data_IF_137519905799
#
_entry.id   IF_137519905799
#
_cell.length_a   1.000
_cell.length_b   1.000
_cell.length_c   1.000
_cell.angle_alpha   90.00
_cell.angle_beta   90.00
_cell.angle_gamma   90.00
#
_symmetry.space_group_name_H-M   'P 1'
#
loop_
_entity.id
_entity.type
_entity.pdbx_description
1 polymer ?
#
# COMPACT_ATOMS: atom_id res chain seq x y z
N UNK A 1 -12.01 38.80 -4.73
CA UNK A 1 -11.68 37.85 -3.60
C UNK A 1 -12.63 37.12 -4.05
N UNK A 2 -13.67 36.55 -4.25
CA UNK A 2 -14.85 35.18 -4.35
C UNK A 2 -14.61 34.64 -5.75
N UNK A 3 -14.29 35.90 -6.81
CA UNK A 3 -14.31 35.07 -8.07
C UNK A 3 -12.42 34.20 -8.55
N UNK A 4 -11.75 34.28 -7.83
CA UNK A 4 -10.16 33.74 -7.87
C UNK A 4 -10.49 31.77 -7.36
N UNK A 5 -11.15 31.17 -7.77
CA UNK A 5 -11.05 29.42 -7.67
C UNK A 5 -10.02 29.31 -7.34
N UNK A 6 -9.11 29.36 -8.00
CA UNK A 6 -7.30 28.98 -8.00
C UNK A 6 -6.51 29.73 -6.84
N UNK A 7 -7.43 30.66 -6.30
CA UNK A 7 -6.12 31.37 -5.49
C UNK A 7 -7.06 30.63 -4.13
N UNK A 8 -8.64 30.40 -4.11
CA UNK A 8 -9.00 29.96 -3.01
C UNK A 8 -8.83 28.57 -2.69
N UNK A 9 -8.70 27.36 -3.56
CA UNK A 9 -8.16 26.42 -4.09
C UNK A 9 -6.70 26.56 -2.79
N UNK A 10 -5.76 27.09 -3.05
CA UNK A 10 -4.30 27.05 -3.15
C UNK A 10 -4.23 27.93 -1.23
N UNK A 11 -4.75 28.94 -0.93
CA UNK A 11 -5.20 29.56 0.23
C UNK A 11 -5.65 28.37 1.15
N UNK A 12 -7.00 27.05 0.66
CA UNK A 12 -7.41 26.85 2.06
C UNK A 12 -6.31 25.16 1.54
N UNK A 13 -5.57 25.19 0.44
CA UNK A 13 -4.51 24.08 0.84
C UNK A 13 -3.26 24.31 1.57
N UNK A 14 -3.08 25.90 1.60
CA UNK A 14 -2.09 25.78 2.18
C UNK A 14 -2.58 25.92 4.13
N UNK A 15 -3.74 26.69 4.64
CA UNK A 15 -4.58 26.26 5.46
C UNK A 15 -4.38 25.08 5.88
N UNK A 16 -4.90 24.33 5.55
CA UNK A 16 -4.91 23.07 6.21
C UNK A 16 -4.24 22.21 6.32
N UNK A 17 -2.51 22.63 5.26
CA UNK A 17 -1.51 21.84 5.68
C UNK A 17 -1.14 22.84 7.00
N UNK A 18 -0.97 24.29 7.25
CA UNK A 18 -0.66 24.69 8.38
C UNK A 18 -1.11 24.15 9.49
N UNK A 19 -2.69 23.80 9.59
CA UNK A 19 -3.61 23.24 10.94
C UNK A 19 -2.96 22.30 10.91
N UNK A 20 -2.98 21.22 10.15
CA UNK A 20 -2.29 19.91 9.83
C UNK A 20 -0.67 19.76 10.70
N UNK A 21 0.16 20.97 11.13
CA UNK A 21 1.27 21.26 11.10
C UNK A 21 1.96 20.55 10.12
N UNK A 22 2.11 20.06 8.68
CA UNK A 22 2.91 19.78 7.69
C UNK A 22 3.38 21.10 6.76
N UNK A 23 3.00 22.04 6.81
CA UNK A 23 3.41 23.35 6.41
C UNK A 23 4.39 23.41 7.10
N UNK A 24 5.98 23.90 6.47
CA UNK A 24 7.30 24.17 7.26
C UNK A 24 7.50 23.23 8.81
N UNK A 25 6.92 21.98 8.64
CA UNK A 25 7.74 20.91 9.88
C UNK A 25 8.82 20.84 9.72
N UNK A 26 9.91 21.11 8.76
CA UNK A 26 10.95 21.51 8.88
C UNK A 26 11.70 22.24 9.74
N UNK A 27 11.28 23.33 10.26
CA UNK A 27 11.07 24.60 11.14
C UNK A 27 10.78 23.96 12.92
N UNK A 28 10.24 22.96 13.04
CA UNK A 28 9.56 22.62 13.96
C UNK A 28 11.24 22.33 14.84
N UNK A 29 10.68 23.50 16.10
CA UNK A 29 12.31 23.34 17.25
C UNK A 29 12.23 22.01 17.43
N UNK A 30 11.26 21.08 17.58
CA UNK A 30 11.71 19.61 17.95
C UNK A 30 11.83 18.84 17.30
N UNK A 31 11.39 18.79 16.21
CA UNK A 31 12.59 18.32 14.95
C UNK A 31 13.81 18.08 14.76
N UNK A 32 14.56 19.63 15.20
CA UNK A 32 15.65 20.07 14.91
C UNK A 32 16.26 19.49 16.30
N UNK A 33 16.01 19.40 17.65
CA UNK A 33 16.50 18.99 18.82
C UNK A 33 17.51 17.17 18.45
N UNK A 34 17.34 17.00 17.16
CA UNK A 34 18.29 15.89 16.72
C UNK A 34 19.53 16.54 16.11
N UNK A 35 19.00 17.62 15.60
CA UNK A 35 20.05 18.55 14.30
C UNK A 35 19.26 18.69 12.99
N UNK A 36 20.27 19.46 12.40
CA UNK A 36 19.65 19.99 11.28
C UNK A 36 19.33 19.24 10.17
N UNK A 37 17.81 19.21 9.89
CA UNK A 37 17.14 18.46 8.97
C UNK A 37 17.78 18.77 7.87
N UNK A 38 18.41 17.39 6.70
CA UNK A 38 18.27 17.62 5.44
C UNK A 38 17.14 18.23 4.63
N UNK A 39 17.42 19.45 3.89
CA UNK A 39 16.28 19.85 2.81
C UNK A 39 16.46 19.00 1.55
N UNK A 40 16.43 18.20 1.35
CA UNK A 40 16.98 17.49 0.20
C UNK A 40 16.74 15.97 0.77
N UNK A 41 16.22 14.89 -0.23
CA UNK A 41 15.62 13.50 -0.25
C UNK A 41 17.13 12.53 -0.50
N UNK A 42 18.17 13.39 -0.59
CA UNK A 42 19.79 12.62 -0.64
C UNK A 42 19.67 11.39 0.13
N UNK A 43 19.47 12.04 1.24
CA UNK A 43 20.07 10.82 2.50
C UNK A 43 19.17 9.96 2.44
N UNK A 44 17.93 9.63 1.92
CA UNK A 44 16.92 8.93 2.04
C UNK A 44 16.91 7.92 0.29
N UNK A 45 17.32 8.79 -0.17
CA UNK A 45 17.27 7.97 -1.65
C UNK A 45 18.99 6.96 -1.96
N UNK A 46 20.08 7.99 -1.20
CA UNK A 46 21.41 7.32 -1.53
C UNK A 46 21.39 6.50 -0.50
N UNK A 47 20.69 6.76 0.73
CA UNK A 47 20.91 6.01 1.77
C UNK A 47 20.15 4.43 2.36
N UNK A 48 18.75 5.48 2.54
CA UNK A 48 17.68 4.08 2.57
C UNK A 48 17.00 3.04 1.15
N UNK A 49 17.11 3.93 0.49
CA UNK A 49 16.36 3.45 -0.72
C UNK A 49 17.41 2.64 -1.97
N UNK A 50 18.62 3.29 -1.98
CA UNK A 50 19.80 2.52 -2.38
C UNK A 50 20.12 1.38 -2.72
N UNK A 51 20.16 0.73 -1.25
CA UNK A 51 20.16 -0.82 -0.85
C UNK A 51 18.84 -1.55 -1.76
N UNK A 52 17.64 -1.03 -1.02
CA UNK A 52 16.17 -1.42 -1.63
C UNK A 52 15.83 -1.55 -3.05
N UNK A 53 16.97 -0.85 -3.69
CA UNK A 53 16.43 -0.78 -5.47
C UNK A 53 17.22 -1.53 -5.42
N UNK A 54 18.60 -1.76 -5.29
CA UNK A 54 19.52 -2.82 -6.03
C UNK A 54 19.04 -4.17 -5.47
N UNK A 55 18.36 -4.25 -4.31
CA UNK A 55 17.64 -5.95 -3.99
C UNK A 55 16.29 -5.89 -5.64
N UNK A 56 16.07 -4.98 -5.56
CA UNK A 56 14.54 -5.04 -6.28
C UNK A 56 14.97 -5.40 -8.08
N UNK A 57 16.46 -4.66 -8.42
CA UNK A 57 16.72 -4.97 -9.91
C UNK A 57 17.55 -6.25 -9.66
N UNK A 58 18.35 -6.74 -8.69
CA UNK A 58 18.84 -8.15 -8.60
C UNK A 58 17.61 -9.41 -8.70
N UNK A 59 16.35 -8.92 -8.59
CA UNK A 59 15.83 -10.26 -7.97
C UNK A 59 14.35 -9.87 -8.90
N UNK A 60 14.85 -9.06 -9.75
CA UNK A 60 14.20 -8.93 -11.29
C UNK A 60 13.81 -10.09 -11.98
N UNK A 61 12.43 -10.20 -11.77
CA UNK A 61 11.61 -11.52 -12.69
C UNK A 61 11.40 -12.91 -11.47
N UNK A 62 11.23 -12.45 -10.07
CA UNK A 62 10.63 -13.40 -8.95
C UNK A 62 9.27 -12.67 -8.93
N UNK A 63 8.37 -13.23 -8.62
CA UNK A 63 6.96 -13.06 -7.83
C UNK A 63 7.25 -11.93 -6.90
N UNK A 64 6.07 -11.54 -7.04
CA UNK A 64 6.33 -9.73 -5.88
C UNK A 64 6.60 -9.90 -4.75
N UNK A 65 5.41 -11.11 -3.82
CA UNK A 65 5.80 -11.49 -2.71
C UNK A 65 7.69 -12.09 -2.55
N UNK A 66 8.08 -12.12 -3.16
CA UNK A 66 9.35 -12.97 -2.81
C UNK A 66 10.60 -11.61 -2.97
N UNK A 67 10.41 -10.69 -4.63
CA UNK A 67 10.77 -9.16 -4.08
C UNK A 67 10.79 -8.50 -3.05
N UNK A 68 9.34 -8.69 -2.14
CA UNK A 68 9.16 -7.81 -0.55
C UNK A 68 9.42 -8.70 0.40
N UNK A 69 9.75 -9.64 0.02
CA UNK A 69 10.71 -10.46 1.37
C UNK A 69 11.80 -10.12 1.04
N UNK A 70 12.48 -10.02 0.29
CA UNK A 70 13.78 -9.68 -0.02
C UNK A 70 14.23 -8.07 1.06
N UNK A 71 13.09 -7.45 -0.07
CA UNK A 71 13.28 -6.05 0.86
C UNK A 71 12.90 -6.10 2.00
N UNK A 72 12.14 -6.93 2.65
CA UNK A 72 11.98 -6.59 4.30
C UNK A 72 12.97 -7.42 4.98
N UNK A 73 13.66 -8.07 4.37
CA UNK A 73 15.04 -8.77 4.88
C UNK A 73 16.15 -7.72 5.02
N UNK A 74 16.26 -7.24 3.79
CA UNK A 74 17.21 -6.31 3.81
C UNK A 74 17.26 -5.01 4.84
N UNK A 75 15.91 -4.45 4.85
CA UNK A 75 15.31 -3.63 5.34
C UNK A 75 15.61 -4.14 7.16
N UNK A 76 15.33 -5.36 7.67
CA UNK A 76 15.71 -6.08 8.73
C UNK A 76 16.90 -5.99 9.45
N UNK A 77 17.68 -6.07 8.24
CA UNK A 77 19.62 -6.69 8.58
C UNK A 77 20.09 -5.22 8.98
N UNK A 78 19.72 -3.82 8.90
CA UNK A 78 19.92 -2.63 8.90
C UNK A 78 19.29 -1.86 9.87
N UNK A 79 18.38 -2.67 10.57
CA UNK A 79 18.17 -2.11 11.81
C UNK A 79 19.03 -2.26 13.23
N UNK A 80 19.17 -1.43 14.07
CA UNK A 80 20.25 -1.44 15.24
C UNK A 80 20.21 -3.02 15.79
N UNK A 81 19.71 -3.50 15.95
CA UNK A 81 19.67 -5.11 16.32
C UNK A 81 18.75 -6.00 15.76
N UNK A 82 19.26 -6.72 14.68
CA UNK A 82 19.00 -7.69 13.58
C UNK A 82 18.90 -9.04 14.36
N UNK A 83 17.73 -9.79 14.68
CA UNK A 83 17.96 -10.92 14.84
C UNK A 83 17.15 -12.14 14.19
N UNK A 84 18.21 -13.00 13.28
CA UNK A 84 17.41 -13.43 12.51
C UNK A 84 16.85 -14.79 12.54
N UNK A 85 16.39 -15.61 14.17
CA UNK A 85 16.20 -16.43 15.10
C UNK A 85 14.87 -16.25 14.70
N UNK A 86 14.44 -14.84 15.22
CA UNK A 86 13.19 -13.96 15.46
C UNK A 86 12.50 -13.54 14.26
N UNK A 87 13.63 -13.63 12.95
CA UNK A 87 12.33 -13.69 12.03
C UNK A 87 11.52 -14.04 11.09
N UNK A 88 11.58 -15.23 10.96
CA UNK A 88 10.14 -16.12 10.79
C UNK A 88 9.03 -15.49 11.71
N UNK A 89 9.04 -15.73 13.05
CA UNK A 89 8.01 -15.57 14.10
C UNK A 89 7.33 -13.89 13.30
N UNK A 90 8.34 -12.94 13.09
CA UNK A 90 7.97 -11.49 12.81
C UNK A 90 7.47 -11.30 11.74
N UNK A 91 7.98 -12.21 10.71
CA UNK A 91 7.21 -12.05 9.60
C UNK A 91 5.60 -12.86 9.42
N UNK A 92 5.76 -14.04 10.27
CA UNK A 92 3.95 -14.48 10.26
C UNK A 92 3.33 -13.11 11.06
N UNK A 93 4.03 -13.02 11.76
CA UNK A 93 3.21 -11.90 12.77
C UNK A 93 2.86 -10.72 11.80
N UNK A 94 3.81 -10.26 11.00
CA UNK A 94 3.27 -8.61 10.02
C UNK A 94 2.34 -9.61 9.25
N UNK A 95 2.45 -10.96 8.91
CA UNK A 95 1.58 -11.10 7.24
C UNK A 95 0.38 -11.28 7.97
N UNK A 96 0.15 -11.92 9.17
CA UNK A 96 -1.42 -11.80 9.96
C UNK A 96 -2.05 -10.63 9.94
N UNK A 97 -0.97 -9.52 10.45
CA UNK A 97 -1.52 -7.63 10.88
C UNK A 97 -1.93 -8.09 9.36
N UNK A 98 -1.31 -7.45 8.11
CA UNK A 98 -1.42 -7.48 6.87
C UNK A 98 -2.64 -7.60 6.35
N UNK A 99 -3.21 -9.13 6.54
CA UNK A 99 -4.07 -10.13 6.25
C UNK A 99 -5.32 -9.67 7.24
N UNK A 100 -5.27 -8.95 7.96
CA UNK A 100 -6.47 -8.08 9.03
C UNK A 100 -6.93 -7.17 8.18
N UNK A 101 -5.79 -6.36 8.25
CA UNK A 101 -5.81 -5.12 8.06
C UNK A 101 -6.79 -5.10 6.58
N UNK A 102 -6.54 -5.78 5.30
CA UNK A 102 -6.57 -6.13 3.97
C UNK A 102 -8.42 -6.80 4.25
N UNK A 103 -8.44 -7.27 5.21
CA UNK A 103 -9.92 -8.08 5.43
C UNK A 103 -10.95 -6.83 5.90
N UNK A 104 -10.06 -6.47 6.62
CA UNK A 104 -11.09 -5.09 7.49
C UNK A 104 -11.10 -3.72 6.25
N UNK A 105 -10.73 -3.80 5.34
CA UNK A 105 -10.70 -2.80 4.19
C UNK A 105 -11.84 -3.22 2.93
N UNK A 106 -11.54 -4.29 3.09
CA UNK A 106 -12.42 -5.26 2.79
C UNK A 106 -14.07 -4.71 3.00
N UNK A 107 -14.38 -5.28 3.93
CA UNK A 107 -15.79 -5.23 4.74
C UNK A 107 -16.01 -3.66 5.14
N UNK A 108 -14.90 -2.57 5.21
CA UNK A 108 -15.26 -1.34 4.77
C UNK A 108 -15.67 -0.39 3.41
N UNK A 109 -15.24 -1.33 2.62
CA UNK A 109 -15.84 -1.28 1.09
C UNK A 109 -17.04 -1.98 0.94
N UNK A 110 -17.48 -2.88 1.27
CA UNK A 110 -18.51 -3.78 1.11
C UNK A 110 -19.66 -3.10 1.59
N UNK A 111 -19.39 -2.30 3.13
CA UNK A 111 -20.38 -1.35 3.96
C UNK A 111 -20.83 -0.22 2.77
N UNK A 112 -19.46 0.16 2.58
CA UNK A 112 -19.32 1.83 1.98
C UNK A 112 -20.02 1.47 0.33
N UNK A 113 -20.19 0.50 -0.29
CA UNK A 113 -20.83 0.12 -1.79
C UNK A 113 -22.41 -0.10 -1.22
N UNK A 114 -22.74 -0.39 -0.46
CA UNK A 114 -24.29 -0.66 -0.06
C UNK A 114 -24.94 -1.99 -0.11
N UNK A 115 -24.35 -2.69 -1.05
CA UNK A 115 -25.13 -3.73 -1.89
C UNK A 115 -24.49 -5.38 -1.07
N UNK A 116 -25.28 -5.53 -0.18
CA UNK A 116 -24.95 -6.78 0.57
C UNK A 116 -25.29 -7.63 -0.44
N UNK A 117 -24.70 -8.68 -1.22
CA UNK A 117 -25.96 -9.32 -1.97
C UNK A 117 -26.07 -10.45 -0.81
N UNK A 118 -27.44 -10.60 -0.90
CA UNK A 118 -28.06 -11.53 0.49
C UNK A 118 -27.78 -12.80 -0.06
N UNK A 119 -27.46 -13.59 0.52
CA UNK A 119 -27.18 -15.10 0.47
C UNK A 119 -28.27 -15.74 -0.22
N UNK A 120 -27.91 -15.94 -1.60
CA UNK A 120 -29.12 -16.35 -2.18
C UNK A 120 -29.25 -15.77 -3.67
N UNK A 121 -28.09 -14.47 -4.13
CA UNK A 121 -28.02 -13.98 -5.28
C UNK A 121 -26.87 -14.50 -5.99
N UNK A 122 -26.25 -15.29 -5.57
CA UNK A 122 -25.09 -15.98 -6.76
C UNK A 122 -25.41 -16.02 -7.73
N UNK A 123 -25.19 -15.48 -8.54
CA UNK A 123 -25.53 -16.01 -10.33
C UNK A 123 -24.57 -17.58 -10.18
N UNK A 124 -25.57 -18.45 -10.67
CA UNK A 124 -25.27 -19.77 -10.58
C UNK A 124 -24.16 -19.71 -12.22
N UNK A 125 -23.35 -20.26 -12.65
CA UNK A 125 -22.78 -20.04 -13.52
C UNK A 125 -22.94 -21.51 -14.57
N UNK A 126 -23.92 -22.28 -14.32
CA UNK A 126 -24.64 -22.68 -14.59
C UNK A 126 -25.60 -22.53 -16.00
N UNK A 127 -25.75 -21.25 -16.08
CA UNK A 127 -26.53 -20.63 -17.05
C UNK A 127 -26.16 -20.43 -18.45
N UNK A 128 -24.46 -20.38 -18.70
CA UNK A 128 -23.53 -19.66 -19.87
C UNK A 128 -23.47 -21.35 -20.92
N UNK A 129 -24.27 -22.45 -20.29
CA UNK A 129 -24.16 -23.62 -21.65
C UNK A 129 -25.11 -23.69 -22.02
N UNK A 130 -25.85 -23.61 -22.86
CA UNK A 130 -26.87 -23.74 -23.85
C UNK A 130 -26.22 -24.80 -24.45
N UNK A 131 -26.69 -26.25 -23.93
CA UNK A 131 -26.72 -27.65 -24.48
C UNK A 131 -27.21 -27.52 -25.57
N UNK A 132 -27.17 -26.69 -26.95
CA UNK A 132 -28.37 -26.78 -28.08
C UNK A 132 -27.76 -28.93 -28.85
N UNK A 133 -28.56 -29.43 -28.53
CA UNK A 133 -28.37 -30.75 -29.77
C UNK A 133 -27.67 -30.55 -31.09
N UNK A 134 -27.09 -31.34 -31.64
CA UNK A 134 -26.53 -31.26 -32.71
C UNK A 134 -27.78 -31.99 -33.69
N UNK A 135 -28.09 -31.77 -34.40
CA UNK A 135 -29.12 -32.15 -35.62
C UNK A 135 -28.66 -33.50 -36.39
N UNK A 136 -28.59 -34.56 -35.79
CA UNK A 136 -28.65 -35.93 -36.60
C UNK A 136 -29.11 -36.05 -37.61
N UNK A 137 -28.83 -35.52 -38.98
CA UNK A 137 -28.88 -35.86 -40.04
C UNK A 137 -28.77 -37.29 -40.52
N UNK A 138 -29.35 -38.27 -40.46
CA UNK A 138 -29.00 -39.93 -41.30
C UNK A 138 -30.60 -40.66 -41.31
N UNK A 139 -31.30 -40.53 -42.32
CA UNK A 139 -32.00 -40.85 -42.51
C UNK A 139 -32.64 -40.36 -44.27
#
# INVERSE_FOLDING_TARGET
WWTHERLRRAYTRMEKLFRNGQLFACLDPRLLEGGPVPGTTNRLEGGVNSPIKRVLSNHRGMIQAHMMRACELECYMRSPSPDLKALPDRFERQGRARAAIRAKQEQDAIQATGDEPAAGTAISWNELHASTPYPDSTS
#
